data_IF_098304981586
#
_entry.id   IF_098304981586
#
_cell.length_a   1.000
_cell.length_b   1.000
_cell.length_c   1.000
_cell.angle_alpha   90.00
_cell.angle_beta   90.00
_cell.angle_gamma   90.00
#
_symmetry.space_group_name_H-M   'P 1'
#
loop_
_entity.id
_entity.type
_entity.pdbx_description
1 polymer ?
#
# COMPACT_ATOMS: atom_id res chain seq x y z
N UNK A 1 -19.38 -3.50 17.52
CA UNK A 1 -18.67 -3.91 18.33
C UNK A 1 -17.10 -3.00 18.04
N UNK A 2 -16.99 -2.14 19.65
CA UNK A 2 -16.10 -1.02 19.95
C UNK A 2 -14.60 -1.51 19.60
N UNK A 3 -14.29 -1.16 18.77
CA UNK A 3 -12.48 -1.69 18.91
C UNK A 3 -11.85 -0.57 19.75
N UNK A 4 -11.37 -1.58 20.89
CA UNK A 4 -10.17 -0.80 22.20
C UNK A 4 -9.68 -0.38 21.20
N UNK A 5 -9.36 1.38 21.53
CA UNK A 5 -7.99 2.01 21.23
C UNK A 5 -6.89 2.30 21.89
N UNK A 6 -6.22 0.72 22.45
CA UNK A 6 -5.27 0.46 23.02
C UNK A 6 -3.64 1.47 22.56
N UNK A 7 -3.48 2.14 23.30
CA UNK A 7 -2.19 2.87 22.71
C UNK A 7 -1.42 2.31 22.67
N UNK A 8 -0.25 2.30 21.72
CA UNK A 8 0.77 1.29 21.71
C UNK A 8 2.39 1.55 22.38
N UNK A 9 2.32 0.13 22.74
CA UNK A 9 3.32 -0.06 23.87
C UNK A 9 4.68 0.65 24.57
N UNK A 10 4.76 1.56 23.21
CA UNK A 10 6.43 2.55 23.15
C UNK A 10 5.59 4.34 24.14
N UNK A 11 4.65 3.88 23.23
CA UNK A 11 3.34 5.10 24.30
C UNK A 11 3.28 5.03 25.62
N UNK A 12 2.63 3.97 25.95
CA UNK A 12 2.35 3.32 27.41
C UNK A 12 3.67 3.10 27.97
N UNK A 13 4.79 2.94 27.29
CA UNK A 13 5.94 2.96 28.02
C UNK A 13 6.48 4.75 29.00
N UNK A 14 6.75 5.13 27.76
CA UNK A 14 6.89 6.33 27.76
C UNK A 14 6.33 7.47 28.53
N UNK A 15 4.50 7.32 28.72
CA UNK A 15 3.93 7.34 29.91
C UNK A 15 4.18 7.46 30.94
N UNK A 16 4.50 5.69 31.48
CA UNK A 16 4.72 5.57 33.25
C UNK A 16 5.99 6.30 33.08
N UNK A 17 6.99 6.33 32.03
CA UNK A 17 8.47 7.20 32.86
C UNK A 17 8.38 8.37 32.88
N UNK A 18 7.74 9.34 32.12
CA UNK A 18 7.29 10.92 32.36
C UNK A 18 6.42 10.65 33.71
N UNK A 19 5.33 9.86 34.06
CA UNK A 19 5.01 9.71 35.35
C UNK A 19 5.74 9.58 36.44
N UNK A 20 6.41 8.63 36.25
CA UNK A 20 7.33 8.13 37.15
C UNK A 20 8.80 9.51 37.73
N UNK A 21 9.25 10.41 36.45
CA UNK A 21 9.83 11.74 36.30
C UNK A 21 8.97 12.82 37.30
N UNK A 22 7.56 12.81 37.69
CA UNK A 22 6.81 13.66 38.58
C UNK A 22 6.09 14.76 37.59
N UNK A 23 6.03 14.35 36.06
CA UNK A 23 5.11 15.29 35.15
C UNK A 23 3.55 14.82 35.25
N UNK A 24 3.09 16.03 35.39
CA UNK A 24 1.48 16.12 35.38
C UNK A 24 1.16 15.44 33.89
N UNK A 25 -0.54 14.83 33.89
CA UNK A 25 -0.83 14.11 33.43
C UNK A 25 -1.07 14.95 31.71
N UNK A 26 -1.53 16.42 31.93
CA UNK A 26 -1.96 17.55 31.20
C UNK A 26 -0.34 17.91 30.55
N UNK A 27 0.83 17.74 31.19
CA UNK A 27 1.93 18.17 30.50
C UNK A 27 2.22 16.42 29.47
N UNK A 28 2.29 15.75 30.23
CA UNK A 28 2.68 14.65 29.67
C UNK A 28 2.07 14.07 28.18
N UNK A 29 0.41 14.32 28.01
CA UNK A 29 -0.63 14.43 26.87
C UNK A 29 0.14 15.54 25.94
N UNK A 30 0.34 16.48 26.14
CA UNK A 30 1.24 18.31 25.62
C UNK A 30 2.20 17.26 24.74
N UNK A 31 3.12 17.33 25.59
CA UNK A 31 4.51 16.38 24.96
C UNK A 31 4.52 15.06 24.44
N UNK A 32 3.54 14.04 24.06
CA UNK A 32 2.71 12.81 23.54
C UNK A 32 2.19 13.38 22.22
N UNK A 33 2.08 14.63 22.35
CA UNK A 33 1.04 15.35 21.15
C UNK A 33 1.91 16.52 21.06
N UNK A 34 3.56 16.77 21.06
CA UNK A 34 4.27 17.51 20.11
C UNK A 34 4.16 17.21 18.73
N UNK A 35 3.68 18.31 18.24
CA UNK A 35 3.75 18.93 16.93
C UNK A 35 4.84 18.61 16.38
N UNK A 36 5.63 18.18 15.16
CA UNK A 36 6.50 18.38 14.55
C UNK A 36 6.63 19.53 14.28
N UNK A 37 8.15 20.19 14.95
CA UNK A 37 8.44 21.32 14.71
C UNK A 37 8.29 22.17 12.86
N UNK A 38 8.02 23.55 13.04
CA UNK A 38 8.08 24.06 11.75
C UNK A 38 9.28 23.27 10.66
N UNK A 39 10.05 23.68 11.54
CA UNK A 39 11.61 23.25 10.87
C UNK A 39 11.80 21.42 10.33
N UNK A 40 11.36 20.79 11.32
CA UNK A 40 10.90 19.44 11.38
C UNK A 40 10.03 18.83 9.92
N UNK A 41 9.43 20.13 9.94
CA UNK A 41 7.69 19.63 8.84
C UNK A 41 8.63 20.02 7.20
N UNK A 42 9.31 21.56 7.19
CA UNK A 42 10.52 21.48 6.02
C UNK A 42 11.24 20.71 5.60
N UNK A 43 11.85 20.07 6.63
CA UNK A 43 12.80 19.45 6.23
C UNK A 43 11.89 17.44 5.95
N UNK A 44 10.65 17.21 6.58
CA UNK A 44 10.49 16.06 5.52
C UNK A 44 9.88 16.13 4.30
N UNK A 45 9.41 17.39 4.10
CA UNK A 45 8.91 17.82 2.95
C UNK A 45 9.75 17.95 1.82
N UNK A 46 10.88 18.49 2.20
CA UNK A 46 12.03 18.53 1.00
C UNK A 46 12.93 17.37 0.77
N UNK A 47 12.93 16.71 2.02
CA UNK A 47 13.31 15.13 1.64
C UNK A 47 12.39 14.37 0.81
N UNK A 48 10.85 14.53 0.97
CA UNK A 48 10.14 13.76 0.29
C UNK A 48 10.19 14.39 -1.06
N UNK A 49 10.23 15.30 -1.66
CA UNK A 49 10.43 16.06 -2.75
C UNK A 49 11.07 15.77 -3.56
N UNK A 50 12.25 15.84 -2.97
CA UNK A 50 13.74 14.95 -3.50
C UNK A 50 14.15 13.89 -3.38
N UNK A 51 13.06 13.02 -2.91
CA UNK A 51 12.99 11.43 -2.78
C UNK A 51 11.97 11.01 -2.72
N UNK A 52 10.94 10.84 -3.81
CA UNK A 52 9.83 10.33 -3.57
C UNK A 52 9.48 8.55 -3.19
N UNK A 53 10.91 7.96 -3.09
CA UNK A 53 10.72 6.65 -2.41
C UNK A 53 10.94 6.38 -1.40
N UNK A 54 11.52 8.09 -0.39
CA UNK A 54 11.73 7.73 0.82
C UNK A 54 10.68 7.33 1.78
N UNK A 55 10.71 6.45 2.70
CA UNK A 55 9.68 5.67 3.63
C UNK A 55 9.47 6.48 5.02
N UNK A 56 8.69 6.48 5.66
CA UNK A 56 8.30 7.17 7.05
C UNK A 56 9.66 6.47 8.14
N UNK A 57 10.37 5.63 7.70
CA UNK A 57 11.52 5.28 8.41
C UNK A 57 12.35 5.86 8.35
N UNK A 58 12.86 6.20 7.03
CA UNK A 58 14.04 6.90 6.83
C UNK A 58 13.80 8.27 7.19
N UNK A 59 12.48 9.04 7.06
CA UNK A 59 12.18 10.12 7.85
C UNK A 59 12.52 9.96 9.41
N UNK A 60 12.27 8.93 9.98
CA UNK A 60 12.16 8.98 11.68
C UNK A 60 13.48 9.03 11.48
N UNK A 61 14.56 8.35 10.76
CA UNK A 61 16.15 8.30 11.25
C UNK A 61 16.62 9.46 11.24
N UNK A 62 16.22 10.19 9.48
CA UNK A 62 16.98 11.77 9.64
C UNK A 62 16.28 12.46 10.35
N UNK A 63 15.10 12.05 10.74
CA UNK A 63 14.36 13.48 11.75
C UNK A 63 15.34 12.84 13.79
N UNK A 64 15.81 11.96 13.76
CA UNK A 64 16.69 11.33 14.81
C UNK A 64 17.65 11.93 15.18
N UNK A 65 18.26 11.72 13.45
CA UNK A 65 19.83 12.57 13.26
C UNK A 65 19.62 14.02 13.53
N UNK A 66 19.13 14.32 13.34
CA UNK A 66 18.40 16.10 13.49
C UNK A 66 18.51 16.35 14.91
N UNK A 67 18.33 15.17 16.02
CA UNK A 67 18.02 15.39 17.13
C UNK A 67 16.60 15.42 18.01
N UNK A 68 16.06 15.69 16.66
CA UNK A 68 14.03 15.32 17.25
C UNK A 68 13.37 14.34 17.14
N UNK A 69 13.14 13.38 17.92
CA UNK A 69 12.59 12.00 18.34
C UNK A 69 11.03 12.34 17.60
N UNK A 70 10.81 11.71 16.47
CA UNK A 70 9.45 11.40 16.35
C UNK A 70 8.97 9.97 15.94
N UNK A 71 7.40 9.70 16.36
CA UNK A 71 7.10 8.34 15.59
C UNK A 71 6.49 8.37 14.06
N UNK A 72 6.57 7.23 13.64
CA UNK A 72 6.22 6.59 12.26
C UNK A 72 4.75 7.30 12.10
N UNK A 73 4.18 7.48 13.26
CA UNK A 73 2.63 7.92 13.37
C UNK A 73 2.09 9.12 13.08
N UNK A 74 3.45 9.89 13.55
CA UNK A 74 3.31 11.72 13.71
C UNK A 74 3.29 11.77 12.46
N UNK A 75 5.03 11.55 11.68
CA UNK A 75 5.28 11.91 10.21
C UNK A 75 3.89 11.60 9.32
N UNK A 76 3.53 10.10 9.65
CA UNK A 76 2.66 9.68 8.51
C UNK A 76 0.97 11.24 8.59
N UNK A 77 0.86 11.33 9.98
CA UNK A 77 -0.20 12.55 10.40
C UNK A 77 0.23 13.78 9.10
N UNK A 78 1.65 14.12 9.26
CA UNK A 78 2.16 15.16 8.59
C UNK A 78 2.19 15.43 7.59
N UNK A 79 2.25 14.18 6.60
CA UNK A 79 2.69 14.49 5.43
C UNK A 79 1.31 14.08 4.88
N UNK A 80 -0.13 13.62 5.63
CA UNK A 80 -1.42 13.43 5.39
C UNK A 80 -2.02 15.10 5.35
N UNK A 81 -1.64 15.66 6.19
CA UNK A 81 -1.86 17.09 6.49
C UNK A 81 -1.89 17.90 5.42
N UNK A 82 0.03 17.78 4.82
CA UNK A 82 0.29 18.13 3.89
C UNK A 82 0.03 17.68 2.17
N UNK A 83 -1.28 16.93 2.26
CA UNK A 83 -1.90 16.26 1.34
C UNK A 83 -0.84 15.56 0.67
N UNK A 84 0.64 14.33 1.19
CA UNK A 84 0.86 13.46 0.88
C UNK A 84 0.64 12.31 1.00
N UNK A 85 0.13 11.64 0.15
CA UNK A 85 -0.14 9.70 0.50
C UNK A 85 1.02 8.89 -0.32
N UNK A 86 0.86 7.85 0.88
CA UNK A 86 1.87 6.53 0.58
C UNK A 86 1.42 6.35 -0.47
N UNK A 87 2.26 5.51 -1.13
CA UNK A 87 1.69 4.75 -2.37
C UNK A 87 2.57 3.03 -2.01
N UNK A 88 1.89 1.91 -1.69
CA UNK A 88 2.81 0.48 -2.16
C UNK A 88 2.60 0.28 -3.40
N UNK A 89 4.25 -0.56 -3.43
CA UNK A 89 3.95 -1.19 -4.78
C UNK A 89 3.29 -2.64 -4.85
N UNK A 90 2.72 -3.04 -5.76
CA UNK A 90 2.10 -3.75 -6.33
C UNK A 90 3.39 -5.17 -5.79
N UNK A 91 3.32 -6.47 -5.43
CA UNK A 91 4.15 -7.42 -5.34
C UNK A 91 4.28 -7.75 -7.25
N UNK A 92 5.21 -7.87 -7.16
CA UNK A 92 5.45 -8.35 -8.93
C UNK A 92 5.94 -9.98 -8.56
N UNK A 93 5.14 -10.70 -8.92
CA UNK A 93 5.70 -12.56 -9.49
C UNK A 93 6.72 -12.58 -10.28
N UNK A 94 6.75 -12.08 -11.70
CA UNK A 94 7.12 -12.14 -12.88
C UNK A 94 6.32 -11.63 -14.00
N UNK A 95 6.76 -12.21 -15.09
CA UNK A 95 5.93 -11.66 -16.38
C UNK A 95 5.29 -13.05 -17.21
N UNK A 96 4.16 -13.35 -17.31
CA UNK A 96 3.32 -14.41 -17.56
C UNK A 96 3.44 -14.63 -19.07
N UNK A 97 3.16 -15.71 -19.54
CA UNK A 97 3.60 -15.72 -21.39
C UNK A 97 2.84 -15.03 -22.26
N UNK A 98 3.43 -14.73 -23.15
CA UNK A 98 3.10 -13.50 -23.91
C UNK A 98 2.79 -14.23 -25.49
N UNK A 99 1.51 -13.95 -26.01
CA UNK A 99 0.95 -14.66 -26.89
C UNK A 99 0.71 -13.36 -28.55
N UNK A 100 1.70 -13.82 -29.38
CA UNK A 100 1.03 -12.74 -30.97
C UNK A 100 -0.09 -13.12 -31.13
N UNK A 101 -1.26 -12.21 -31.10
CA UNK A 101 -2.39 -12.49 -31.85
C UNK A 101 -1.73 -12.56 -33.90
N UNK A 102 -2.48 -13.24 -34.03
CA UNK A 102 -2.56 -13.00 -35.90
C UNK A 102 -4.05 -12.23 -36.24
N UNK A 103 -4.06 -11.31 -36.81
CA UNK A 103 -5.05 -10.76 -37.50
C UNK A 103 -6.28 -9.90 -36.46
N UNK A 104 -7.49 -10.40 -36.49
CA UNK A 104 -8.24 -9.14 -35.83
C UNK A 104 -9.06 -10.33 -34.65
N UNK A 105 -8.93 -9.65 -33.18
CA UNK A 105 -9.56 -10.65 -32.08
C UNK A 105 -10.73 -10.53 -31.65
N UNK A 106 -11.73 -11.36 -32.19
CA UNK A 106 -13.02 -11.68 -31.04
C UNK A 106 -13.09 -12.18 -30.03
N UNK A 107 -14.07 -12.52 -28.86
CA UNK A 107 -14.11 -12.68 -28.07
C UNK A 107 -13.72 -14.49 -27.70
N UNK A 108 -14.37 -15.25 -28.88
CA UNK A 108 -13.98 -16.53 -28.51
C UNK A 108 -12.43 -16.96 -28.69
N UNK A 109 -11.79 -16.15 -29.70
CA UNK A 109 -10.30 -16.61 -29.69
C UNK A 109 -9.33 -16.17 -28.45
N UNK A 110 -10.23 -14.86 -28.18
CA UNK A 110 -9.80 -14.00 -26.79
C UNK A 110 -10.00 -15.32 -25.87
N UNK A 111 -10.67 -16.20 -25.52
CA UNK A 111 -11.20 -17.39 -24.34
C UNK A 111 -10.40 -18.42 -24.41
N UNK A 112 -9.73 -18.74 -25.64
CA UNK A 112 -8.93 -19.75 -26.45
C UNK A 112 -7.64 -19.04 -26.06
N UNK A 113 -7.21 -17.79 -26.22
CA UNK A 113 -5.54 -17.43 -25.63
C UNK A 113 -5.73 -17.18 -24.88
N UNK A 114 -6.94 -17.31 -23.75
CA UNK A 114 -6.91 -16.96 -22.09
C UNK A 114 -6.96 -18.66 -21.39
N UNK A 115 -7.51 -19.58 -22.12
CA UNK A 115 -7.42 -20.47 -21.79
C UNK A 115 -5.58 -21.31 -22.27
N UNK A 116 -4.95 -20.95 -23.19
CA UNK A 116 -3.73 -21.83 -23.61
C UNK A 116 -2.50 -20.95 -22.74
N UNK A 117 -2.79 -19.91 -22.05
CA UNK A 117 -1.93 -18.88 -21.84
C UNK A 117 -1.86 -18.25 -19.94
N UNK A 118 -2.96 -17.99 -19.92
CA UNK A 118 -3.21 -17.03 -18.71
C UNK A 118 -3.07 -18.02 -17.36
N UNK A 119 -3.90 -19.76 -17.87
CA UNK A 119 -3.88 -20.82 -16.57
C UNK A 119 -2.46 -21.43 -16.48
N UNK A 120 -1.75 -21.44 -17.17
CA UNK A 120 -0.36 -22.12 -17.27
C UNK A 120 0.26 -20.95 -16.99
N UNK A 121 0.29 -19.97 -17.46
CA UNK A 121 1.02 -18.78 -16.73
C UNK A 121 1.09 -18.22 -15.00
N UNK A 122 -0.20 -18.36 -14.62
CA UNK A 122 -0.75 -18.54 -13.14
C UNK A 122 -0.01 -19.96 -12.42
N UNK A 123 0.07 -20.95 -12.88
CA UNK A 123 0.84 -21.83 -12.35
C UNK A 123 2.21 -22.09 -12.50
N UNK A 124 2.91 -21.24 -13.44
CA UNK A 124 4.15 -21.00 -13.41
C UNK A 124 4.81 -20.12 -12.43
N UNK A 125 3.69 -19.30 -12.84
CA UNK A 125 4.38 -17.76 -11.35
C UNK A 125 3.66 -17.76 -10.13
N UNK A 126 3.94 -19.55 -9.98
CA UNK A 126 3.20 -19.58 -8.42
C UNK A 126 2.16 -19.08 -7.57
N UNK A 127 1.37 -18.57 -9.04
CA UNK A 127 0.44 -17.68 -8.01
C UNK A 127 -1.13 -18.52 -7.29
N UNK A 128 -0.56 -18.37 -5.55
CA UNK A 128 -1.35 -19.18 -4.88
C UNK A 128 -2.70 -18.86 -5.61
N UNK A 129 -3.75 -19.79 -4.27
CA UNK A 129 -5.12 -19.91 -4.97
C UNK A 129 -5.82 -17.81 -3.95
N UNK A 130 -6.55 -17.40 -4.91
CA UNK A 130 -7.25 -16.41 -5.23
C UNK A 130 -6.58 -15.37 -5.72
N UNK A 131 -5.90 -15.28 -6.97
CA UNK A 131 -5.44 -14.45 -7.70
C UNK A 131 -6.60 -13.76 -8.77
N UNK A 132 -6.73 -12.60 -9.11
CA UNK A 132 -7.51 -11.93 -9.50
C UNK A 132 -6.90 -11.89 -10.79
N UNK A 133 -7.34 -11.82 -11.96
CA UNK A 133 -7.54 -11.59 -13.67
C UNK A 133 -7.99 -10.09 -13.70
N UNK A 134 -7.33 -9.42 -14.24
CA UNK A 134 -7.33 -8.08 -14.23
C UNK A 134 -7.35 -7.61 -15.96
N UNK A 135 -8.48 -7.05 -16.79
CA UNK A 135 -8.34 -6.67 -18.55
C UNK A 135 -9.05 -5.44 -18.46
N UNK A 136 -8.77 -5.01 -19.46
CA UNK A 136 -9.96 -3.88 -19.73
C UNK A 136 -10.96 -4.35 -20.72
N UNK A 137 -12.23 -3.08 -20.29
CA UNK A 137 -13.44 -3.09 -20.77
C UNK A 137 -13.58 -3.18 -21.91
N UNK A 138 -13.01 -3.82 -23.16
CA UNK A 138 -13.17 -3.71 -24.32
C UNK A 138 -14.43 -4.55 -24.48
N UNK A 139 -15.06 -4.16 -25.64
CA UNK A 139 -16.34 -5.67 -25.97
C UNK A 139 -15.84 -6.61 -26.34
N UNK A 140 -14.88 -6.77 -26.72
CA UNK A 140 -14.30 -8.35 -26.92
C UNK A 140 -14.39 -9.31 -25.16
N UNK A 141 -13.74 -8.54 -24.78
CA UNK A 141 -13.71 -9.15 -23.18
C UNK A 141 -14.65 -8.68 -22.33
N UNK A 142 -15.64 -8.08 -22.79
CA UNK A 142 -17.02 -8.07 -22.31
C UNK A 142 -17.88 -9.05 -22.76
N UNK A 143 -17.77 -9.49 -24.02
CA UNK A 143 -18.89 -10.09 -24.80
C UNK A 143 -19.38 -11.12 -23.55
N UNK A 144 -20.65 -11.53 -23.98
CA UNK A 144 -21.45 -12.39 -23.37
C UNK A 144 -20.68 -13.94 -22.59
N UNK A 145 -19.94 -14.31 -24.26
CA UNK A 145 -19.30 -15.76 -24.61
C UNK A 145 -17.94 -15.77 -23.50
N UNK A 146 -17.08 -14.50 -23.47
CA UNK A 146 -16.10 -14.45 -22.54
C UNK A 146 -16.25 -14.01 -21.24
N UNK A 147 -17.49 -13.26 -20.63
CA UNK A 147 -17.95 -13.79 -19.26
C UNK A 147 -18.29 -14.83 -18.68
N UNK A 148 -19.06 -16.03 -19.64
CA UNK A 148 -19.26 -17.55 -19.32
C UNK A 148 -18.29 -18.18 -19.56
N UNK A 149 -17.61 -17.87 -20.64
CA UNK A 149 -15.88 -18.91 -20.22
C UNK A 149 -15.38 -18.55 -18.77
N UNK A 150 -15.38 -17.38 -18.57
CA UNK A 150 -14.71 -17.03 -17.65
C UNK A 150 -15.03 -17.60 -16.02
N UNK A 151 -16.41 -17.40 -16.14
CA UNK A 151 -17.10 -17.86 -14.82
C UNK A 151 -17.08 -19.55 -15.06
N UNK A 152 -17.45 -20.25 -15.89
CA UNK A 152 -17.08 -21.74 -16.07
C UNK A 152 -15.74 -21.93 -15.65
N UNK A 153 -14.70 -21.13 -15.91
CA UNK A 153 -13.29 -21.66 -15.43
C UNK A 153 -12.88 -21.31 -14.17
N UNK A 154 -13.98 -20.74 -13.02
CA UNK A 154 -13.69 -19.93 -11.95
C UNK A 154 -12.33 -19.07 -11.71
N UNK A 155 -12.48 -18.01 -13.00
CA UNK A 155 -11.77 -16.92 -12.62
C UNK A 155 -12.00 -15.89 -12.17
N UNK A 156 -11.43 -15.21 -11.14
CA UNK A 156 -11.96 -14.18 -10.35
C UNK A 156 -11.75 -12.95 -10.95
N UNK A 157 -11.98 -12.08 -11.53
CA UNK A 157 -11.89 -11.18 -12.48
C UNK A 157 -12.19 -9.81 -11.35
N UNK A 158 -11.01 -8.55 -11.96
CA UNK A 158 -10.89 -7.40 -11.16
C UNK A 158 -12.06 -6.43 -11.77
N UNK A 159 -13.14 -6.64 -11.76
CA UNK A 159 -14.08 -5.35 -12.01
C UNK A 159 -14.18 -3.80 -11.38
#
# INVERSE_FOLDING_TARGET
MAKTKELSKDVRDKTVDLHKAGMGYKTIAKQLDEKISPRGVSMIMRTVRNQPRTTREDLVNDLKAAGTTVTKKTIGNTLRHEGLKSCSARKFQGTGQLYRIKGMMDGAMYCQILGENLLPSARALKMGRGWVFQHDNDPKHMAKTTKEWLKKKHIKVLG
#
